data_IF_626109382433
#
_entry.id   IF_626109382433
#
_cell.length_a   1.000
_cell.length_b   1.000
_cell.length_c   1.000
_cell.angle_alpha   90.00
_cell.angle_beta   90.00
_cell.angle_gamma   90.00
#
_symmetry.space_group_name_H-M   'P 1'
#
loop_
_entity.id
_entity.type
_entity.pdbx_description
1 polymer ?
#
# COMPACT_ATOMS: atom_id res chain seq x y z
N UNK A 1 1.32 19.56 -17.51
CA UNK A 1 0.53 18.16 -18.76
C UNK A 1 1.61 18.40 -20.01
N UNK A 2 2.21 17.54 -20.60
CA UNK A 2 3.02 17.74 -21.71
C UNK A 2 2.04 18.02 -22.61
N UNK A 3 2.86 18.01 -24.23
CA UNK A 3 1.96 18.59 -25.56
C UNK A 3 0.66 17.33 -25.71
N UNK A 4 1.18 16.59 -25.48
CA UNK A 4 0.52 15.05 -25.91
C UNK A 4 -0.70 15.33 -25.14
N UNK A 5 -0.27 15.15 -23.51
CA UNK A 5 -1.56 15.16 -22.55
C UNK A 5 -2.40 16.35 -23.14
N UNK A 6 -2.10 17.36 -22.94
CA UNK A 6 -2.87 18.50 -23.01
C UNK A 6 -3.77 18.35 -24.50
N UNK A 7 -3.47 17.75 -25.54
CA UNK A 7 -4.23 17.37 -26.63
C UNK A 7 -5.17 16.29 -26.36
N UNK A 8 -5.04 14.97 -25.55
CA UNK A 8 -5.70 13.92 -24.90
C UNK A 8 -6.28 14.75 -23.83
N UNK A 9 -6.02 15.73 -23.34
CA UNK A 9 -7.09 16.29 -22.53
C UNK A 9 -8.56 16.75 -22.83
N UNK A 10 -8.12 17.82 -23.71
CA UNK A 10 -9.38 18.93 -24.50
C UNK A 10 -9.72 17.71 -25.59
N UNK A 11 -9.59 17.10 -26.39
CA UNK A 11 -10.37 15.96 -26.60
C UNK A 11 -11.55 15.29 -25.82
N UNK A 12 -11.24 14.54 -24.30
CA UNK A 12 -11.99 14.19 -23.82
C UNK A 12 -12.64 15.02 -23.18
N UNK A 13 -12.72 16.48 -23.25
CA UNK A 13 -13.22 17.31 -22.75
C UNK A 13 -14.57 18.11 -23.90
N UNK A 14 -14.05 18.15 -25.49
CA UNK A 14 -14.83 17.65 -26.16
C UNK A 14 -16.05 16.66 -26.39
N UNK A 15 -15.58 15.48 -26.29
CA UNK A 15 -16.81 14.36 -25.95
C UNK A 15 -17.29 14.28 -24.93
N UNK A 16 -17.20 14.62 -23.85
CA UNK A 16 -17.64 15.10 -22.53
C UNK A 16 -17.53 13.80 -21.87
N UNK A 17 -16.37 13.14 -22.13
CA UNK A 17 -16.01 11.64 -21.67
C UNK A 17 -15.11 12.16 -19.92
N UNK A 18 -15.09 13.24 -19.62
CA UNK A 18 -14.20 13.41 -18.69
C UNK A 18 -14.68 12.70 -17.35
N UNK A 19 -15.61 12.14 -17.28
CA UNK A 19 -16.21 10.83 -16.28
C UNK A 19 -16.36 9.68 -16.64
N UNK A 20 -15.64 9.00 -17.91
CA UNK A 20 -15.49 7.98 -18.32
C UNK A 20 -14.04 7.87 -17.34
N UNK A 21 -14.34 6.42 -16.97
CA UNK A 21 -13.12 5.44 -16.44
C UNK A 21 -12.10 5.10 -17.20
N UNK A 22 -12.61 4.41 -18.53
CA UNK A 22 -11.68 3.60 -19.91
C UNK A 22 -10.64 4.67 -19.95
N UNK A 23 -10.77 6.31 -20.30
CA UNK A 23 -9.32 6.68 -20.82
C UNK A 23 -8.32 7.26 -19.56
N UNK A 24 -9.11 6.99 -18.04
CA UNK A 24 -8.02 7.03 -16.97
C UNK A 24 -7.59 5.49 -16.81
N UNK A 25 -7.83 4.56 -17.15
CA UNK A 25 -8.15 2.92 -16.29
C UNK A 25 -7.96 2.11 -17.36
N UNK A 26 -7.38 0.67 -17.72
CA UNK A 26 -5.96 1.21 -17.06
C UNK A 26 -5.08 2.31 -17.65
N UNK A 27 -4.40 3.06 -17.08
CA UNK A 27 -3.44 3.73 -17.26
C UNK A 27 -1.84 3.60 -18.13
N UNK A 28 -2.32 2.93 -19.02
CA UNK A 28 -1.40 2.61 -21.11
C UNK A 28 -0.15 3.18 -20.71
N UNK A 29 -0.07 4.19 -20.48
CA UNK A 29 1.30 5.28 -20.36
C UNK A 29 2.19 5.55 -18.86
N UNK A 30 1.44 4.66 -18.24
CA UNK A 30 2.28 4.44 -16.91
C UNK A 30 1.65 5.78 -15.93
N UNK A 31 0.98 6.12 -15.55
CA UNK A 31 0.17 6.54 -14.33
C UNK A 31 0.84 6.00 -13.03
N UNK A 32 0.63 6.65 -12.18
CA UNK A 32 1.50 6.52 -10.28
C UNK A 32 0.09 5.98 -9.89
N UNK A 33 0.11 4.96 -9.29
CA UNK A 33 -1.05 4.87 -7.97
C UNK A 33 -0.33 4.84 -6.91
N UNK A 34 -1.02 5.63 -5.87
CA UNK A 34 -0.32 5.65 -4.26
C UNK A 34 -1.65 5.05 -3.44
N UNK A 35 -0.59 3.94 -2.39
CA UNK A 35 -1.49 3.03 -1.63
C UNK A 35 -0.74 3.37 -0.08
N UNK A 36 -1.42 3.37 0.54
CA UNK A 36 -1.11 3.79 1.85
C UNK A 36 -1.89 2.45 2.83
N UNK A 37 -1.28 1.89 3.79
CA UNK A 37 -1.54 0.86 4.99
C UNK A 37 -0.50 1.10 6.43
N UNK A 38 -1.48 1.13 7.23
CA UNK A 38 -0.83 1.17 8.82
C UNK A 38 -0.50 0.13 9.18
N UNK A 39 -0.19 -0.96 8.50
CA UNK A 39 -0.04 -2.25 9.28
C UNK A 39 -1.21 -2.83 9.59
N UNK A 40 -0.82 -4.31 9.31
CA UNK A 40 -1.64 -5.17 10.62
C UNK A 40 -0.86 -5.13 11.90
N UNK A 41 -1.86 -5.06 13.06
CA UNK A 41 -1.80 -5.70 14.48
C UNK A 41 -2.45 -7.62 14.48
N UNK A 42 -1.69 -8.06 15.26
CA UNK A 42 -2.27 -9.06 15.77
C UNK A 42 -3.86 -8.99 16.78
N UNK A 43 -4.46 -10.00 16.50
CA UNK A 43 -5.78 -9.67 17.24
C UNK A 43 -5.73 -9.72 18.92
N UNK A 44 -6.32 -9.26 19.65
CA UNK A 44 -6.69 -9.29 21.22
C UNK A 44 -6.29 -10.54 21.50
N UNK A 45 -6.78 -11.56 21.32
CA UNK A 45 -6.09 -12.91 21.59
C UNK A 45 -5.06 -13.23 21.38
N UNK A 46 -3.73 -13.09 20.78
CA UNK A 46 -2.92 -12.91 20.42
C UNK A 46 -1.83 -11.78 20.70
N UNK A 47 -1.89 -10.65 21.20
CA UNK A 47 -1.74 -9.85 22.29
C UNK A 47 -2.05 -10.10 23.60
N UNK A 48 -2.75 -10.63 24.22
CA UNK A 48 -2.76 -11.50 25.59
C UNK A 48 -1.96 -12.17 25.64
N UNK A 49 -1.25 -13.07 24.87
CA UNK A 49 -0.11 -13.83 25.36
C UNK A 49 1.27 -13.65 25.52
N UNK A 50 1.09 -12.16 25.12
CA UNK A 50 2.84 -11.53 25.17
C UNK A 50 2.56 -10.26 26.10
N UNK A 51 1.47 -10.43 26.83
CA UNK A 51 1.23 -9.43 27.94
C UNK A 51 0.84 -8.12 26.83
N UNK A 52 0.57 -7.83 25.95
CA UNK A 52 0.61 -6.69 24.88
C UNK A 52 -1.14 -6.00 24.73
N UNK A 53 -1.50 -4.94 24.87
CA UNK A 53 -3.06 -4.68 24.46
C UNK A 53 -2.88 -4.37 22.66
N UNK A 54 -3.93 -4.29 22.01
CA UNK A 54 -4.53 -4.19 20.73
C UNK A 54 -4.26 -2.37 20.68
N UNK A 55 -3.34 -1.65 19.85
CA UNK A 55 -3.44 0.12 20.13
C UNK A 55 -4.82 0.62 19.68
N UNK A 56 -5.74 1.41 20.35
CA UNK A 56 -6.34 1.72 20.12
C UNK A 56 -6.38 3.23 19.30
N UNK A 57 -7.41 3.99 18.49
CA UNK A 57 -7.33 4.77 17.73
C UNK A 57 -6.35 5.82 17.76
N UNK A 58 -5.30 6.36 17.11
CA UNK A 58 -4.27 7.06 17.25
C UNK A 58 -3.07 6.78 18.01
N UNK A 59 -3.16 5.17 18.15
CA UNK A 59 -2.21 4.35 19.26
C UNK A 59 -0.57 4.45 17.97
N UNK A 60 0.35 4.72 18.27
CA UNK A 60 1.74 4.09 17.88
C UNK A 60 1.67 2.79 17.71
N UNK A 61 1.96 1.84 16.16
CA UNK A 61 1.73 0.61 16.43
C UNK A 61 2.85 -0.37 16.23
N UNK A 62 3.71 0.48 15.85
CA UNK A 62 5.36 -0.12 15.61
C UNK A 62 5.61 -1.41 16.64
N UNK A 63 5.14 -1.14 17.67
CA UNK A 63 5.47 -2.11 18.93
C UNK A 63 4.93 -3.76 18.54
N UNK A 64 3.63 -3.60 18.01
CA UNK A 64 3.26 -4.21 17.87
C UNK A 64 2.58 -5.11 16.35
N UNK A 65 3.20 -4.16 15.06
CA UNK A 65 2.74 -4.33 13.87
C UNK A 65 3.48 -5.83 13.78
N UNK A 66 2.87 -6.77 13.02
CA UNK A 66 3.00 -8.00 12.68
C UNK A 66 3.49 -8.16 11.29
N UNK A 67 2.44 -7.24 10.17
CA UNK A 67 2.70 -7.34 8.77
C UNK A 67 2.26 -5.87 8.37
N UNK A 68 3.03 -5.61 6.74
CA UNK A 68 2.22 -4.47 5.72
C UNK A 68 2.16 -5.16 4.40
N UNK A 69 1.04 -4.99 3.79
CA UNK A 69 0.42 -4.99 2.38
C UNK A 69 -0.06 -4.17 1.52
N UNK A 70 0.01 -3.55 0.73
CA UNK A 70 -1.02 -3.11 0.11
C UNK A 70 -2.09 -3.32 -0.69
N UNK A 71 -3.31 -3.11 -1.08
CA UNK A 71 -4.75 -3.44 -1.25
C UNK A 71 -5.13 -2.42 -2.84
N UNK A 72 -5.69 -3.32 -3.80
CA UNK A 72 -5.86 -2.99 -5.25
C UNK A 72 -6.75 -3.63 -5.35
N UNK A 73 -7.80 -2.99 -6.19
CA UNK A 73 -9.26 -3.14 -6.61
C UNK A 73 -8.68 -4.11 -7.90
N UNK A 74 -7.46 -3.81 -8.66
CA UNK A 74 -7.30 -4.22 -10.29
C UNK A 74 -5.59 -5.24 -9.37
N UNK A 75 -5.49 -5.86 -10.51
CA UNK A 75 -3.66 -6.71 -10.78
C UNK A 75 -3.02 -5.81 -11.45
N UNK A 76 -3.20 -5.41 -12.35
CA UNK A 76 -2.81 -4.50 -14.00
C UNK A 76 -1.60 -3.65 -12.79
N UNK A 77 -1.92 -2.95 -11.02
CA UNK A 77 -1.32 -1.78 -10.93
C UNK A 77 0.44 -2.42 -11.19
N UNK A 78 1.16 -1.77 -12.09
CA UNK A 78 2.13 -1.96 -12.76
C UNK A 78 3.61 -0.53 -11.39
N UNK A 79 2.86 0.48 -11.83
CA UNK A 79 3.91 2.35 -11.45
C UNK A 79 2.88 1.70 -9.66
N UNK A 80 3.16 1.87 -8.43
CA UNK A 80 2.86 1.72 -7.40
C UNK A 80 4.03 2.61 -6.37
N UNK A 81 3.49 4.08 -5.60
CA UNK A 81 4.25 4.24 -4.98
C UNK A 81 3.48 3.76 -3.36
N UNK A 82 4.14 2.87 -2.62
CA UNK A 82 3.47 2.35 -1.42
C UNK A 82 3.92 3.09 -0.07
N UNK A 83 2.55 3.60 0.91
CA UNK A 83 3.24 4.01 1.84
C UNK A 83 2.83 3.22 2.81
N UNK A 84 3.83 3.12 3.71
CA UNK A 84 3.29 2.79 5.42
C UNK A 84 3.18 3.97 6.02
N UNK A 85 2.40 3.95 6.89
CA UNK A 85 2.32 5.46 8.31
C UNK A 85 1.88 4.49 9.39
N UNK A 86 2.01 5.13 10.13
CA UNK A 86 1.88 4.91 11.61
C UNK A 86 1.33 6.42 12.50
N UNK A 87 1.10 6.35 14.22
CA UNK A 87 0.94 7.30 14.67
C UNK A 87 1.96 7.96 15.72
N UNK A 88 2.73 8.90 15.35
CA UNK A 88 3.32 9.32 16.40
C UNK A 88 2.62 10.59 17.73
N UNK A 89 2.40 10.11 18.83
CA UNK A 89 1.59 11.39 19.80
C UNK A 89 0.38 11.42 19.01
N UNK A 90 -0.27 10.21 18.47
CA UNK A 90 -1.33 10.21 17.97
C UNK A 90 -1.80 11.27 16.68
N UNK A 91 -0.88 11.96 15.90
CA UNK A 91 -0.53 12.51 14.97
C UNK A 91 -0.06 11.15 13.62
N UNK A 92 -0.93 10.90 12.56
CA UNK A 92 -0.66 9.92 11.35
C UNK A 92 0.33 10.81 11.02
N UNK A 93 1.61 9.89 10.51
CA UNK A 93 2.93 10.42 9.91
C UNK A 93 3.09 9.22 9.06
N UNK A 94 3.82 9.59 8.20
CA UNK A 94 3.91 8.37 6.96
C UNK A 94 5.67 8.19 7.08
N UNK A 95 6.25 6.62 7.35
CA UNK A 95 6.91 6.06 8.29
C UNK A 95 7.70 5.43 7.42
N UNK A 96 7.28 5.00 5.86
CA UNK A 96 8.27 4.36 4.93
C UNK A 96 7.58 4.39 4.09
N UNK A 97 7.98 4.48 2.55
CA UNK A 97 7.50 4.66 1.49
C UNK A 97 8.61 4.04 0.11
N UNK A 98 8.09 3.21 -0.73
CA UNK A 98 8.44 2.29 -1.41
C UNK A 98 7.96 2.56 -3.03
N UNK A 99 8.79 1.99 -3.72
CA UNK A 99 7.92 2.00 -5.24
C UNK A 99 8.32 1.05 -6.18
N UNK A 100 7.48 0.76 -6.85
CA UNK A 100 7.33 -0.80 -8.05
C UNK A 100 7.13 -0.23 -9.09
N UNK A 101 8.13 -0.43 -10.06
CA UNK A 101 7.65 -0.23 -11.43
C UNK A 101 7.54 -1.76 -12.47
N UNK A 102 8.18 -2.76 -11.66
CA UNK A 102 8.10 -4.20 -12.04
C UNK A 102 6.94 -4.93 -11.30
N UNK A 103 5.73 -4.54 -11.08
CA UNK A 103 4.60 -5.60 -10.70
C UNK A 103 3.91 -5.93 -11.53
N UNK A 104 3.99 -7.17 -11.62
CA UNK A 104 2.82 -7.44 -12.35
C UNK A 104 1.42 -8.43 -11.47
N UNK A 105 0.52 -9.07 -11.90
CA UNK A 105 -0.68 -9.57 -11.84
C UNK A 105 -0.17 -10.80 -10.03
N UNK A 106 1.11 -11.69 -10.72
CA UNK A 106 1.52 -12.43 -9.53
C UNK A 106 2.02 -11.86 -7.97
N UNK A 107 2.22 -10.74 -8.07
CA UNK A 107 2.70 -10.26 -6.92
C UNK A 107 1.10 -9.63 -6.45
N UNK A 108 -0.07 -9.93 -6.66
CA UNK A 108 -0.73 -9.42 -6.45
C UNK A 108 -2.10 -10.94 -5.88
N UNK A 109 -2.68 -10.86 -4.98
CA UNK A 109 -3.86 -11.67 -4.37
C UNK A 109 -4.85 -12.26 -5.36
N UNK A 110 -5.31 -13.32 -5.39
CA UNK A 110 -6.70 -13.40 -6.11
C UNK A 110 -7.62 -12.24 -5.48
N UNK A 111 -8.82 -11.83 -6.57
CA UNK A 111 -9.92 -10.98 -6.25
C UNK A 111 -10.46 -11.77 -5.07
N UNK A 112 -10.97 -11.00 -3.66
CA UNK A 112 -11.79 -11.61 -2.85
C UNK A 112 -12.51 -10.45 -2.89
N UNK A 113 -14.00 -10.99 -3.04
CA UNK A 113 -15.37 -10.63 -3.20
C UNK A 113 -16.19 -10.60 -2.07
N UNK A 114 -17.14 -9.63 -2.06
CA UNK A 114 -18.04 -9.43 -0.67
C UNK A 114 -18.49 -10.73 -0.36
N UNK A 115 -18.87 -11.03 0.65
CA UNK A 115 -19.91 -12.17 1.02
C UNK A 115 -21.15 -11.41 1.48
N UNK A 116 -22.36 -11.63 1.32
CA UNK A 116 -23.28 -11.43 1.83
C UNK A 116 -23.51 -11.66 3.69
N UNK A 117 -23.71 -10.63 4.52
CA UNK A 117 -23.12 -10.57 5.78
C UNK A 117 -21.92 -10.80 6.56
N UNK A 118 -21.29 -10.56 5.29
CA UNK A 118 -19.72 -9.77 5.74
C UNK A 118 -19.43 -8.76 6.28
N UNK A 119 -18.39 -8.62 6.86
CA UNK A 119 -17.87 -6.79 7.18
C UNK A 119 -17.47 -6.33 6.02
N UNK A 120 -17.04 -6.93 4.74
CA UNK A 120 -16.04 -6.66 3.39
C UNK A 120 -17.48 -6.04 2.09
N UNK A 121 -17.16 -4.98 2.23
CA UNK A 121 -18.05 -3.78 1.21
C UNK A 121 -17.86 -4.00 -0.48
N UNK A 122 -16.52 -4.03 -0.50
CA UNK A 122 -15.62 -4.18 -1.90
C UNK A 122 -14.73 -4.89 -2.30
N UNK A 123 -14.47 -5.39 -3.11
CA UNK A 123 -13.78 -6.45 -4.04
C UNK A 123 -12.25 -5.76 -3.72
N UNK A 124 -11.46 -6.48 -3.34
CA UNK A 124 -10.04 -6.51 -2.75
C UNK A 124 -8.76 -7.60 -3.18
N UNK A 125 -8.07 -7.29 -4.47
CA UNK A 125 -6.38 -7.71 -4.19
C UNK A 125 -5.55 -7.61 -3.13
N UNK A 126 -5.06 -7.96 -2.25
CA UNK A 126 -4.20 -7.98 -1.46
C UNK A 126 -2.50 -8.44 -2.02
N UNK A 127 -1.81 -7.22 -2.06
CA UNK A 127 -0.41 -7.66 -2.38
C UNK A 127 0.40 -8.82 -1.40
N UNK A 128 1.03 -9.66 -1.94
CA UNK A 128 2.04 -11.05 -1.82
C UNK A 128 2.88 -10.89 -1.37
N UNK A 129 3.33 -11.79 -0.46
CA UNK A 129 4.48 -11.62 0.12
C UNK A 129 5.71 -11.07 -1.16
N UNK A 130 5.86 -11.79 -1.91
CA UNK A 130 6.80 -11.55 -3.01
C UNK A 130 6.52 -10.22 -3.80
N UNK A 131 5.50 -9.37 -4.04
CA UNK A 131 5.13 -8.24 -4.15
C UNK A 131 5.57 -7.19 -3.28
N UNK A 132 5.51 -7.38 -1.84
CA UNK A 132 5.48 -6.73 -1.17
C UNK A 132 7.84 -6.65 -0.60
N UNK A 133 8.01 -7.67 -0.96
CA UNK A 133 9.44 -7.88 -1.32
C UNK A 133 9.79 -7.10 -2.27
N UNK A 134 9.42 -7.18 -3.47
CA UNK A 134 9.70 -6.25 -4.80
C UNK A 134 10.07 -4.82 -4.12
N UNK A 135 8.60 -4.36 -3.55
CA UNK A 135 8.30 -3.06 -2.86
C UNK A 135 9.59 -2.88 -2.12
N UNK A 136 9.53 -3.32 -0.85
CA UNK A 136 10.78 -3.46 -0.31
C UNK A 136 12.58 -2.86 -0.67
N UNK A 137 12.92 -4.02 -1.96
CA UNK A 137 14.08 -3.80 -2.48
C UNK A 137 14.07 -2.50 -3.07
N UNK A 138 12.73 -1.41 -3.47
CA UNK A 138 13.31 -0.26 -4.09
C UNK A 138 12.09 0.81 -3.16
N UNK A 139 12.74 0.96 -2.07
CA UNK A 139 12.56 1.86 -0.75
C UNK A 139 12.68 3.11 -1.11
N UNK A 140 11.86 4.17 -1.06
CA UNK A 140 12.62 5.59 -1.43
C UNK A 140 13.02 6.01 0.12
N UNK A 141 12.21 6.03 0.76
CA UNK A 141 12.32 6.82 2.44
C UNK A 141 12.08 5.89 3.56
N UNK A 142 12.17 5.99 4.57
CA UNK A 142 12.11 5.63 5.63
C UNK A 142 12.45 6.30 6.54
N UNK A 143 11.77 6.63 8.24
CA UNK A 143 11.63 7.85 9.29
C UNK A 143 13.07 7.05 10.15
N UNK A 144 14.36 7.49 10.15
CA UNK A 144 15.48 7.46 10.90
C UNK A 144 14.80 7.34 12.43
N UNK A 145 14.32 5.97 12.81
CA UNK A 145 14.10 5.12 13.70
C UNK A 145 14.05 4.25 13.40
N UNK A 146 14.85 3.19 14.40
CA UNK A 146 15.28 1.79 14.42
C UNK A 146 14.34 1.18 13.94
N UNK A 147 13.14 1.62 15.19
CA UNK A 147 11.83 0.45 15.34
C UNK A 147 11.25 0.01 13.94
N UNK A 148 11.00 1.37 12.74
CA UNK A 148 10.58 0.97 11.38
C UNK A 148 11.72 0.22 10.61
N UNK A 149 13.00 0.59 10.90
CA UNK A 149 13.93 0.10 10.03
C UNK A 149 13.99 -1.27 10.23
N UNK A 150 14.29 -1.78 11.46
CA UNK A 150 14.65 -2.72 11.85
C UNK A 150 13.06 -3.89 11.62
N UNK A 151 11.77 -3.94 11.81
CA UNK A 151 10.89 -4.32 11.38
C UNK A 151 10.83 -4.10 10.20
N UNK A 152 11.31 -3.66 9.14
CA UNK A 152 10.74 -3.92 7.64
C UNK A 152 11.60 -5.09 7.16
N UNK A 153 12.94 -4.35 7.87
CA UNK A 153 14.32 -5.50 7.73
C UNK A 153 13.56 -7.21 8.15
N UNK A 154 13.27 -7.05 8.97
CA UNK A 154 12.78 -8.73 9.97
C UNK A 154 12.05 -9.24 9.00
N UNK A 155 11.04 -8.55 8.63
CA UNK A 155 9.90 -8.66 7.87
C UNK A 155 9.97 -9.39 6.72
N UNK A 156 11.41 -8.80 5.90
CA UNK A 156 11.42 -8.96 4.53
C UNK A 156 12.72 -10.13 4.64
N UNK A 157 12.84 -10.53 5.63
CA UNK A 157 14.34 -11.67 5.85
C UNK A 157 15.32 -11.00 5.31
N UNK A 158 15.75 -9.59 5.57
CA UNK A 158 16.83 -9.09 4.57
C UNK A 158 17.12 -8.02 5.38
N UNK A 159 18.06 -6.94 5.51
CA UNK A 159 18.79 -5.89 5.72
C UNK A 159 19.48 -4.68 5.00
N UNK A 160 18.72 -4.35 4.08
CA UNK A 160 18.88 -3.69 3.05
C UNK A 160 18.89 -2.63 3.78
N UNK A 161 18.24 -1.90 4.19
CA UNK A 161 17.95 -0.67 5.11
C UNK A 161 18.59 -0.12 5.71
N UNK A 162 19.66 0.29 5.68
CA UNK A 162 20.24 0.77 7.10
C UNK A 162 20.64 2.06 7.54
N UNK A 163 21.28 2.89 8.22
CA UNK A 163 21.28 4.27 8.50
C UNK A 163 22.56 5.26 8.05
#
# INVERSE_FOLDING_TARGET
>A
MDKNGKVFFEQLSQERRMRDKSPFSPFANGGVEVKATCGSVPTPRELKKTGKEKPDMGDTRIEVMKSYDWKAHHRETNNLIGILWDFEKTIPQIVAVFFGNNLTDNDWGKIVQPKEGGGRTTSVSIMSRQGVKKMYKNWIMIKNDDRYINFVNKYNKDNLISK
#
